data_IF_060319524377
#
_entry.id   IF_060319524377
#
_cell.length_a   1.000
_cell.length_b   1.000
_cell.length_c   1.000
_cell.angle_alpha   90.00
_cell.angle_beta   90.00
_cell.angle_gamma   90.00
#
_symmetry.space_group_name_H-M   'P 1'
#
loop_
_entity.id
_entity.type
_entity.pdbx_description
1 polymer ?
#
# COMPACT_ATOMS: atom_id res chain seq x y z
N UNK A 1 1.52 36.84 -51.40
CA UNK A 1 2.78 37.48 -51.10
C UNK A 1 3.30 37.18 -50.00
N UNK A 2 4.63 36.72 -49.91
CA UNK A 2 5.58 36.31 -48.88
C UNK A 2 4.83 35.21 -47.93
N UNK A 3 5.46 34.03 -47.93
CA UNK A 3 6.83 33.54 -47.44
C UNK A 3 7.16 33.89 -45.53
N UNK A 4 7.75 33.05 -44.45
CA UNK A 4 8.06 31.48 -44.67
C UNK A 4 8.66 31.76 -42.87
N UNK A 5 8.89 30.43 -42.42
CA UNK A 5 10.10 30.29 -41.30
C UNK A 5 9.03 30.72 -40.01
N UNK A 6 9.04 29.19 -39.50
CA UNK A 6 10.08 28.45 -38.14
C UNK A 6 9.69 27.41 -37.69
N UNK A 7 10.43 25.94 -37.76
CA UNK A 7 11.46 25.76 -37.23
C UNK A 7 10.95 24.94 -35.84
N UNK A 8 11.36 23.62 -35.85
CA UNK A 8 11.88 22.61 -35.30
C UNK A 8 11.41 22.75 -33.72
N UNK A 9 10.88 20.93 -33.68
CA UNK A 9 11.30 20.06 -32.54
C UNK A 9 10.28 19.05 -32.56
N UNK A 10 11.07 17.81 -33.21
CA UNK A 10 10.49 16.61 -33.18
C UNK A 10 11.76 15.59 -32.83
N UNK A 11 11.75 15.23 -31.61
CA UNK A 11 12.87 14.71 -31.19
C UNK A 11 12.16 13.07 -30.83
N UNK A 12 12.45 12.42 -31.50
CA UNK A 12 11.94 10.44 -31.48
C UNK A 12 12.98 10.49 -30.51
N UNK A 13 12.98 9.96 -29.63
CA UNK A 13 13.95 9.36 -28.52
C UNK A 13 13.57 7.60 -28.47
N UNK A 14 14.30 7.28 -29.56
CA UNK A 14 14.27 5.78 -29.35
C UNK A 14 15.27 5.46 -28.41
N UNK A 15 14.36 4.31 -27.87
CA UNK A 15 15.31 3.42 -26.55
C UNK A 15 14.57 2.05 -26.27
N UNK A 16 15.89 1.04 -26.91
CA UNK A 16 16.13 -0.08 -26.53
C UNK A 16 14.55 -1.10 -26.07
N UNK A 17 15.31 -2.06 -27.97
CA UNK A 17 14.78 -3.27 -27.69
C UNK A 17 15.03 -4.40 -26.66
N UNK A 18 14.74 -4.72 -25.53
CA UNK A 18 14.97 -5.85 -24.56
C UNK A 18 14.60 -6.75 -25.36
N UNK A 19 15.98 -7.95 -25.57
CA UNK A 19 15.78 -9.24 -26.24
C UNK A 19 15.24 -9.83 -25.25
N UNK A 20 13.98 -10.96 -25.39
CA UNK A 20 13.95 -12.51 -24.48
C UNK A 20 14.55 -13.51 -24.98
N UNK A 21 15.78 -13.83 -24.01
CA UNK A 21 16.40 -15.35 -24.50
C UNK A 21 15.92 -16.09 -23.80
N UNK A 22 15.19 -17.05 -24.36
CA UNK A 22 14.38 -18.81 -23.75
C UNK A 22 16.28 -19.49 -23.55
N UNK A 23 16.13 -20.29 -22.38
CA UNK A 23 16.52 -21.55 -22.54
C UNK A 23 17.55 -21.80 -20.68
N UNK A 24 16.83 -22.25 -19.89
CA UNK A 24 17.45 -23.65 -19.39
C UNK A 24 17.82 -23.19 -17.86
N UNK A 25 17.82 -23.49 -16.43
CA UNK A 25 18.63 -23.73 -15.66
C UNK A 25 17.52 -24.24 -14.19
N UNK A 26 17.14 -25.44 -14.20
CA UNK A 26 16.11 -25.62 -12.74
C UNK A 26 16.66 -25.93 -11.73
N UNK A 27 14.95 -25.94 -10.57
CA UNK A 27 15.28 -26.40 -9.26
C UNK A 27 13.79 -26.75 -9.28
N UNK A 28 13.14 -27.67 -8.67
CA UNK A 28 12.46 -28.39 -7.68
C UNK A 28 10.84 -28.52 -7.90
N UNK A 29 10.00 -29.08 -7.55
CA UNK A 29 8.34 -29.48 -7.72
C UNK A 29 7.86 -29.07 -6.57
N UNK A 30 7.52 -28.32 -5.90
CA UNK A 30 6.36 -28.30 -5.26
C UNK A 30 5.18 -27.32 -6.05
N UNK A 31 4.09 -28.53 -5.94
CA UNK A 31 2.42 -28.11 -6.22
C UNK A 31 2.14 -27.77 -4.63
N UNK A 32 1.97 -27.21 -3.51
CA UNK A 32 0.43 -27.46 -2.44
C UNK A 32 -0.24 -26.16 -2.50
N UNK A 33 -1.58 -26.68 -3.10
CA UNK A 33 -2.49 -25.79 -1.84
C UNK A 33 -2.09 -26.24 -0.79
N UNK A 34 -2.57 -25.29 -0.06
CA UNK A 34 -3.41 -25.61 1.48
C UNK A 34 -3.34 -24.09 2.12
N UNK A 35 -4.61 -23.49 2.38
CA UNK A 35 -5.07 -22.61 3.02
C UNK A 35 -4.85 -21.32 2.76
N UNK A 36 -6.06 -20.17 3.51
CA UNK A 36 -5.16 -18.88 3.23
C UNK A 36 -4.27 -17.89 4.02
N UNK A 37 -3.36 -18.52 3.84
CA UNK A 37 -2.16 -17.58 4.48
C UNK A 37 -1.80 -16.37 4.03
N UNK A 38 -2.21 -15.27 4.56
CA UNK A 38 -1.58 -13.83 5.26
C UNK A 38 -0.68 -13.53 3.88
N UNK A 39 -1.09 -12.88 2.86
CA UNK A 39 0.00 -12.17 2.05
C UNK A 39 -0.32 -10.78 2.30
N UNK A 40 0.66 -10.08 3.70
CA UNK A 40 0.63 -8.79 3.81
C UNK A 40 1.93 -8.50 5.11
N UNK A 41 2.44 -9.54 5.37
CA UNK A 41 3.85 -9.55 5.80
C UNK A 41 4.51 -8.84 5.04
N UNK A 42 5.88 -7.19 5.72
CA UNK A 42 6.70 -7.11 5.31
C UNK A 42 7.96 -8.21 5.21
N UNK A 43 8.90 -8.13 4.13
CA UNK A 43 9.80 -8.78 3.80
C UNK A 43 10.63 -9.68 5.14
N UNK A 44 11.04 -10.62 5.65
CA UNK A 44 11.61 -10.95 6.14
C UNK A 44 12.95 -10.32 6.55
N UNK A 45 13.39 -9.69 7.53
CA UNK A 45 14.77 -8.84 7.46
C UNK A 45 14.42 -6.95 7.13
N UNK A 46 13.42 -6.55 6.96
CA UNK A 46 12.94 -5.02 7.19
C UNK A 46 12.84 -4.83 8.42
N UNK A 47 13.18 -3.49 9.14
CA UNK A 47 12.53 -3.01 10.06
C UNK A 47 10.76 -2.20 9.56
N UNK A 48 10.30 -3.36 9.59
CA UNK A 48 8.93 -2.82 8.52
C UNK A 48 8.25 -2.61 9.53
N UNK A 49 6.79 -1.81 9.07
CA UNK A 49 5.88 -1.01 10.68
C UNK A 49 4.58 -1.10 9.60
N UNK A 50 3.63 -1.17 10.49
CA UNK A 50 2.24 -1.29 10.24
C UNK A 50 1.44 0.10 10.74
N UNK A 51 1.14 0.53 10.00
CA UNK A 51 -0.18 1.19 9.99
C UNK A 51 -1.88 0.31 10.77
N UNK A 52 -2.01 0.57 11.90
CA UNK A 52 -2.95 0.12 12.43
C UNK A 52 -4.46 1.15 13.08
N UNK A 53 -5.72 0.00 12.04
CA UNK A 53 -6.38 0.67 12.60
C UNK A 53 -7.54 0.27 13.64
N UNK A 54 -8.35 0.13 14.36
CA UNK A 54 -9.17 -0.34 15.24
C UNK A 54 -10.17 0.13 15.07
N UNK A 55 -10.76 -0.69 14.06
CA UNK A 55 -12.21 0.20 13.43
C UNK A 55 -13.45 -0.13 14.41
N UNK A 56 -13.40 -0.77 14.92
CA UNK A 56 -14.36 -0.66 15.81
C UNK A 56 -14.56 0.51 17.38
N UNK A 57 -13.41 0.91 16.92
CA UNK A 57 -12.92 2.18 18.36
C UNK A 57 -13.40 3.70 17.61
N UNK A 58 -13.39 3.27 15.97
CA UNK A 58 -13.82 4.54 14.90
C UNK A 58 -15.56 4.66 15.56
N UNK A 59 -16.32 6.02 15.26
CA UNK A 59 -17.44 6.44 15.22
C UNK A 59 -18.14 5.32 14.34
N UNK A 60 -19.49 5.59 13.82
CA UNK A 60 -19.80 5.27 12.32
C UNK A 60 -19.59 6.05 11.50
N UNK A 61 -19.79 7.59 11.48
CA UNK A 61 -18.77 8.36 10.51
C UNK A 61 -17.72 8.13 10.28
N UNK A 62 -17.09 7.85 11.37
CA UNK A 62 -15.53 7.71 10.63
C UNK A 62 -14.76 6.17 10.37
N UNK A 63 -15.82 5.18 10.53
CA UNK A 63 -16.11 4.03 9.39
C UNK A 63 -15.93 3.70 8.20
N UNK A 64 -17.25 4.83 7.95
CA UNK A 64 -17.68 5.38 6.62
C UNK A 64 -16.57 6.03 5.63
N UNK A 65 -15.91 7.26 6.27
CA UNK A 65 -14.95 7.63 6.05
C UNK A 65 -13.70 7.15 6.18
N UNK A 66 -13.23 6.00 6.98
CA UNK A 66 -12.16 5.05 6.68
C UNK A 66 -12.26 4.34 5.45
N UNK A 67 -13.73 3.54 5.20
CA UNK A 67 -13.62 2.39 4.34
C UNK A 67 -13.97 3.31 3.04
N UNK A 68 -14.23 4.55 2.90
CA UNK A 68 -14.40 4.86 1.41
C UNK A 68 -13.20 6.29 0.94
N UNK A 69 -12.67 6.29 2.16
CA UNK A 69 -10.97 7.23 1.88
C UNK A 69 -9.87 6.88 2.15
N UNK A 70 -9.95 6.43 3.65
CA UNK A 70 -8.61 5.93 3.69
C UNK A 70 -8.35 4.02 3.40
N UNK A 71 -9.32 2.94 3.00
CA UNK A 71 -8.65 1.98 2.49
C UNK A 71 -8.29 2.45 1.11
N UNK A 72 -8.69 3.16 0.22
CA UNK A 72 -8.61 3.57 -0.86
C UNK A 72 -7.30 4.27 -1.23
N UNK A 73 -7.04 5.13 -0.28
CA UNK A 73 -5.90 5.47 -0.26
C UNK A 73 -4.59 4.87 -0.43
N UNK A 74 -4.45 3.89 1.07
CA UNK A 74 -3.40 2.70 1.37
C UNK A 74 -3.37 1.81 0.53
N UNK A 75 -4.15 1.07 -0.06
CA UNK A 75 -4.05 -0.05 -0.62
C UNK A 75 -3.69 0.12 -2.16
N UNK A 76 -3.56 1.02 -3.04
CA UNK A 76 -2.77 1.26 -3.59
C UNK A 76 -1.53 0.92 -3.54
N UNK A 77 -0.66 1.14 -2.34
CA UNK A 77 0.80 0.86 -2.28
C UNK A 77 1.23 0.13 -1.38
N UNK A 78 0.29 -0.30 -0.32
CA UNK A 78 0.45 -1.02 0.90
C UNK A 78 -0.84 -1.77 1.01
N UNK A 79 -0.08 -3.30 0.93
CA UNK A 79 -0.97 -4.33 1.36
C UNK A 79 -1.90 -4.40 2.91
N UNK A 80 -2.92 -4.42 2.30
CA UNK A 80 -3.81 -4.35 3.81
C UNK A 80 -4.23 -5.46 4.32
N UNK A 81 -4.06 -6.08 5.69
CA UNK A 81 -4.61 -7.03 6.26
C UNK A 81 -5.53 -6.63 7.40
N UNK A 82 -6.61 -7.81 7.53
CA UNK A 82 -7.66 -7.46 8.65
C UNK A 82 -6.72 -8.96 9.86
N UNK A 83 -6.65 -8.17 11.14
CA UNK A 83 -6.48 -9.11 11.89
C UNK A 83 -7.27 -9.30 13.37
N UNK A 84 -8.34 -9.16 12.78
CA UNK A 84 -9.54 -9.13 14.15
C UNK A 84 -10.31 -10.52 13.32
N UNK A 85 -11.57 -10.60 14.21
CA UNK A 85 -12.71 -11.04 13.74
C UNK A 85 -14.07 -9.97 13.14
N UNK A 86 -14.77 -10.45 12.51
CA UNK A 86 -16.38 -10.08 12.29
C UNK A 86 -16.23 -8.93 12.96
N UNK A 87 -17.35 -9.14 14.08
CA UNK A 87 -17.55 -8.56 15.63
C UNK A 87 -15.95 -7.01 16.06
N UNK A 88 -15.13 -7.53 15.60
CA UNK A 88 -13.90 -6.72 16.29
C UNK A 88 -12.68 -6.69 15.55
N UNK A 89 -13.39 -6.25 14.59
CA UNK A 89 -11.86 -5.83 13.01
C UNK A 89 -11.45 -4.69 13.09
N UNK A 90 -9.78 -5.41 13.39
CA UNK A 90 -8.58 -4.42 13.40
C UNK A 90 -8.17 -4.41 11.42
N UNK A 91 -7.31 -3.61 11.11
CA UNK A 91 -7.37 -3.50 9.90
C UNK A 91 -5.16 -2.74 10.02
N UNK A 92 -4.92 -3.97 9.11
CA UNK A 92 -3.18 -3.30 9.09
C UNK A 92 -2.59 -3.20 7.68
N UNK A 93 -1.90 -2.14 7.62
CA UNK A 93 -0.97 -1.70 6.30
C UNK A 93 -0.09 -1.48 6.54
N UNK A 94 0.66 -2.46 5.56
CA UNK A 94 2.12 -2.64 6.04
C UNK A 94 3.38 -1.53 5.16
N UNK A 95 4.17 -1.12 6.13
CA UNK A 95 5.23 -0.01 5.42
C UNK A 95 6.82 -0.90 5.35
N UNK A 96 7.68 -0.04 4.37
CA UNK A 96 9.09 -0.85 4.38
C UNK A 96 9.36 -0.37 6.02
N UNK A 97 9.21 0.72 6.63
CA UNK A 97 9.88 1.29 8.06
C UNK A 97 8.67 2.28 8.85
N UNK A 98 8.81 2.70 9.86
CA UNK A 98 8.32 3.20 10.73
C UNK A 98 8.04 4.88 10.07
N UNK A 99 8.77 5.58 9.35
CA UNK A 99 8.47 6.65 8.95
C UNK A 99 7.71 6.66 7.65
N UNK A 100 7.31 5.57 6.54
CA UNK A 100 6.58 5.26 5.74
C UNK A 100 5.39 5.72 6.63
N UNK A 101 4.80 4.70 7.53
CA UNK A 101 3.68 4.64 8.32
C UNK A 101 3.52 5.50 9.09
N UNK A 102 4.11 6.63 9.76
CA UNK A 102 4.21 8.13 10.63
C UNK A 102 3.57 9.18 9.36
N UNK A 103 4.33 8.55 7.70
CA UNK A 103 4.21 9.81 6.71
C UNK A 103 2.68 9.46 6.44
N UNK A 104 2.34 8.10 6.13
CA UNK A 104 0.82 8.19 5.91
C UNK A 104 -0.27 8.46 6.84
N UNK A 105 -0.16 8.28 8.22
CA UNK A 105 -1.19 8.67 9.50
C UNK A 105 -1.30 10.61 9.12
N UNK A 106 0.39 11.04 8.95
CA UNK A 106 0.12 12.37 8.73
C UNK A 106 -0.34 13.14 7.54
N UNK A 107 -0.66 12.01 6.42
CA UNK A 107 -1.34 12.31 5.26
C UNK A 107 -2.44 12.59 5.38
N UNK A 108 -3.24 11.42 6.30
CA UNK A 108 -4.53 10.67 6.79
C UNK A 108 -5.35 12.67 7.58
N UNK A 109 -4.07 12.65 8.59
CA UNK A 109 -4.56 13.81 9.59
C UNK A 109 -4.75 15.14 9.01
N UNK A 110 -3.89 15.62 7.56
CA UNK A 110 -3.93 16.34 6.71
C UNK A 110 -5.15 16.32 5.28
N UNK A 111 -6.35 15.63 5.82
CA UNK A 111 -7.39 15.26 5.14
C UNK A 111 -8.70 15.72 5.74
N UNK A 112 -9.08 16.49 5.22
CA UNK A 112 -10.33 17.56 5.35
C UNK A 112 -11.42 16.06 6.26
N UNK A 113 -11.67 16.80 7.88
CA UNK A 113 -12.47 15.76 8.05
C UNK A 113 -12.02 14.18 8.52
N UNK A 114 -10.71 13.72 8.70
CA UNK A 114 -10.18 12.61 8.77
C UNK A 114 -9.50 13.34 9.75
N UNK A 115 -9.14 14.54 10.50
CA UNK A 115 -8.50 14.78 11.84
C UNK A 115 -8.02 13.59 13.19
N UNK A 116 -9.76 13.48 13.39
CA UNK A 116 -9.90 12.45 14.67
C UNK A 116 -9.71 10.80 14.23
N UNK A 117 -9.97 10.62 13.34
CA UNK A 117 -9.50 9.42 12.64
C UNK A 117 -8.09 9.20 12.46
N UNK A 118 -7.12 9.88 12.22
CA UNK A 118 -5.83 9.92 12.25
C UNK A 118 -5.31 9.77 13.44
N UNK A 119 -5.65 10.73 14.60
CA UNK A 119 -5.46 10.60 15.97
C UNK A 119 -5.83 8.77 16.77
N UNK A 120 -6.78 8.34 16.23
CA UNK A 120 -6.67 7.17 16.53
C UNK A 120 -5.68 5.84 15.68
N UNK A 121 -5.18 6.30 14.97
CA UNK A 121 -4.18 5.37 13.93
C UNK A 121 -2.86 5.04 15.01
N UNK A 122 -2.59 3.72 15.65
CA UNK A 122 -1.70 3.12 15.88
C UNK A 122 -0.57 3.01 14.69
N UNK A 123 1.05 3.15 15.23
CA UNK A 123 1.61 2.41 14.36
C UNK A 123 2.73 1.49 15.26
N UNK A 124 3.03 -0.12 14.62
CA UNK A 124 3.91 -0.50 15.56
C UNK A 124 4.74 -1.35 14.29
N UNK A 125 5.94 -2.45 14.81
CA UNK A 125 6.95 -2.79 14.07
C UNK A 125 5.93 -4.30 13.99
N UNK A 126 4.75 -4.67 14.62
CA UNK A 126 3.94 -5.92 14.55
C UNK A 126 2.34 -5.69 14.35
N UNK A 127 2.03 -6.29 13.43
CA UNK A 127 0.36 -6.75 13.55
C UNK A 127 0.07 -8.09 14.11
N UNK A 128 -0.01 -8.37 15.11
CA UNK A 128 -0.41 -9.42 16.09
C UNK A 128 -1.77 -9.19 16.16
N UNK A 129 -2.12 -10.23 15.43
CA UNK A 129 -3.87 -10.59 15.77
C UNK A 129 -3.89 -10.41 17.61
N UNK A 130 -5.27 -10.13 17.83
CA UNK A 130 -5.47 -10.29 19.53
C UNK A 130 -5.56 -11.91 20.28
#
# INVERSE_FOLDING_TARGET
>A
MIRLAFILALMLSASALAQVKPGMGGAGPVQRETGPDLQGAPPPGSDGAYLIAPFIDFSEREQAAFSARVVPMLTLDHPMTNTGNAASPWYCFAFADMSGAELARRRIANERGLETLAAQLMIAEDCAAG
#
